data_IF_698556434257
#
_entry.id   IF_698556434257
#
_cell.length_a   1.000
_cell.length_b   1.000
_cell.length_c   1.000
_cell.angle_alpha   90.00
_cell.angle_beta   90.00
_cell.angle_gamma   90.00
#
_symmetry.space_group_name_H-M   'P 1'
#
loop_
_entity.id
_entity.type
_entity.pdbx_description
1 polymer ?
#
# COMPACT_ATOMS: atom_id res chain seq x y z
N UNK A 1 7.80 -19.59 -12.66
CA UNK A 1 7.20 -20.94 -13.20
C UNK A 1 5.60 -20.55 -13.80
N UNK A 2 5.30 -20.74 -15.08
CA UNK A 2 3.94 -20.59 -14.79
C UNK A 2 2.94 -20.96 -14.12
N UNK A 3 1.65 -20.78 -13.57
CA UNK A 3 0.55 -21.99 -12.97
C UNK A 3 0.99 -22.91 -12.00
N UNK A 4 1.89 -21.97 -11.13
CA UNK A 4 2.42 -23.30 -10.24
C UNK A 4 1.97 -22.57 -8.71
N UNK A 5 1.23 -21.57 -8.57
CA UNK A 5 0.80 -20.95 -6.95
C UNK A 5 -0.61 -21.10 -7.19
N UNK A 6 -1.64 -21.53 -6.10
CA UNK A 6 -3.20 -21.15 -5.80
C UNK A 6 -3.38 -19.84 -5.28
N UNK A 7 -2.63 -19.44 -4.29
CA UNK A 7 -2.19 -17.98 -3.95
C UNK A 7 -1.01 -17.37 -4.05
N UNK A 8 -1.46 -16.38 -4.79
CA UNK A 8 -0.40 -15.27 -4.48
C UNK A 8 -0.66 -13.98 -3.79
N UNK A 9 0.46 -14.11 -2.29
CA UNK A 9 -0.04 -12.66 -1.45
C UNK A 9 1.21 -11.75 -1.72
N UNK A 10 0.83 -10.68 -1.64
CA UNK A 10 1.73 -9.47 -1.24
C UNK A 10 0.70 -8.61 -0.15
N UNK A 11 1.54 -7.84 0.77
CA UNK A 11 1.65 -7.26 1.74
C UNK A 11 2.31 -5.89 2.29
N UNK A 12 2.05 -4.84 1.91
CA UNK A 12 2.85 -3.06 1.95
C UNK A 12 4.29 -3.40 1.54
N UNK A 13 4.11 -3.28 0.15
CA UNK A 13 5.12 -4.11 -0.10
C UNK A 13 4.99 -3.29 -2.17
N UNK A 14 3.89 -3.08 -2.67
CA UNK A 14 3.66 -2.61 -4.12
C UNK A 14 3.64 -1.13 -4.11
N UNK A 15 3.30 -0.70 -2.80
CA UNK A 15 3.57 0.79 -3.13
C UNK A 15 4.35 1.58 -3.17
N UNK A 16 5.60 0.76 -2.70
CA UNK A 16 7.04 1.69 -3.57
C UNK A 16 7.20 1.82 -4.88
N UNK A 17 6.48 1.00 -5.49
CA UNK A 17 6.60 0.73 -6.92
C UNK A 17 5.65 1.87 -7.95
N UNK A 18 6.74 2.03 -8.69
CA UNK A 18 5.52 3.10 -9.81
C UNK A 18 4.66 2.24 -10.79
N UNK A 19 3.97 2.90 -11.37
CA UNK A 19 2.66 2.20 -12.26
C UNK A 19 3.22 1.22 -13.42
N UNK A 20 4.66 1.43 -13.82
CA UNK A 20 5.42 0.70 -15.07
C UNK A 20 5.89 -0.87 -13.92
N UNK A 21 6.39 -0.21 -12.77
CA UNK A 21 7.24 -1.56 -12.36
C UNK A 21 6.04 -2.06 -11.34
N UNK A 22 4.79 -1.73 -11.25
CA UNK A 22 3.89 -2.50 -10.42
C UNK A 22 3.15 -3.63 -11.54
N UNK A 23 2.84 -2.58 -12.67
CA UNK A 23 2.77 -3.64 -14.50
C UNK A 23 3.90 -5.24 -14.94
N UNK A 24 5.04 -5.04 -14.31
CA UNK A 24 6.18 -5.16 -14.78
C UNK A 24 6.02 -6.97 -13.87
N UNK A 25 5.71 -6.17 -12.30
CA UNK A 25 5.93 -7.69 -11.30
C UNK A 25 4.03 -8.16 -11.32
N UNK A 26 3.09 -7.38 -11.96
CA UNK A 26 2.18 -8.03 -11.89
C UNK A 26 1.87 -9.04 -12.83
N UNK A 27 1.86 -8.58 -13.55
CA UNK A 27 2.36 -9.54 -15.39
C UNK A 27 2.75 -10.83 -14.38
N UNK A 28 4.13 -10.76 -14.02
CA UNK A 28 4.78 -12.03 -13.56
C UNK A 28 3.63 -12.82 -12.47
N UNK A 29 3.08 -12.47 -11.42
CA UNK A 29 2.12 -12.69 -10.36
C UNK A 29 1.04 -13.68 -11.92
N UNK A 30 0.17 -12.52 -12.03
CA UNK A 30 -1.35 -13.32 -12.98
C UNK A 30 -0.24 -14.48 -13.77
N UNK A 31 0.96 -14.20 -14.55
CA UNK A 31 1.16 -15.75 -15.39
C UNK A 31 1.63 -16.66 -13.89
N UNK A 32 2.04 -17.01 -13.16
CA UNK A 32 2.35 -17.66 -12.06
C UNK A 32 1.28 -18.16 -11.24
N UNK A 33 -0.07 -17.92 -11.25
CA UNK A 33 -1.72 -18.42 -10.76
C UNK A 33 -2.06 -19.24 -11.57
N UNK A 34 -2.56 -20.44 -11.17
CA UNK A 34 -3.01 -21.28 -11.73
C UNK A 34 -4.37 -20.83 -12.18
N UNK A 35 -4.57 -22.08 -12.84
CA UNK A 35 -6.43 -21.20 -13.04
C UNK A 35 -7.80 -21.84 -11.90
N UNK A 36 -8.27 -20.44 -11.65
CA UNK A 36 -8.90 -20.61 -10.41
C UNK A 36 -8.37 -19.75 -9.31
N UNK A 37 -6.78 -19.52 -9.46
CA UNK A 37 -6.29 -19.33 -8.13
C UNK A 37 -6.46 -18.02 -8.03
N UNK A 38 -5.73 -16.88 -7.14
CA UNK A 38 -6.12 -15.93 -6.25
C UNK A 38 -4.98 -14.92 -6.31
N UNK A 39 -4.98 -13.95 -6.41
CA UNK A 39 -3.97 -12.66 -5.98
C UNK A 39 -4.34 -12.01 -4.91
N UNK A 40 -3.60 -11.66 -3.72
CA UNK A 40 -4.45 -10.92 -2.80
C UNK A 40 -3.49 -9.68 -2.85
N UNK A 41 -3.38 -8.46 -2.31
CA UNK A 41 -3.15 -7.58 -2.20
C UNK A 41 -3.33 -6.58 -1.48
N UNK A 42 -2.73 -6.57 -0.21
CA UNK A 42 -3.24 -5.89 1.26
C UNK A 42 -2.11 -4.25 1.17
N UNK A 43 -2.56 -3.47 0.62
CA UNK A 43 -1.67 -2.44 0.82
C UNK A 43 -1.81 -1.10 0.93
N UNK A 44 -1.13 -0.23 0.61
CA UNK A 44 -1.56 1.46 1.24
C UNK A 44 -1.99 1.91 -0.70
N UNK A 45 -2.85 2.40 -0.32
CA UNK A 45 -4.04 3.04 -1.65
C UNK A 45 -4.33 4.42 -1.04
N UNK A 46 -4.52 5.11 -1.82
CA UNK A 46 -5.03 6.95 -1.68
C UNK A 46 -6.30 6.84 -1.88
N UNK A 47 -7.16 7.28 -1.44
CA UNK A 47 -8.54 7.50 -1.91
C UNK A 47 -8.27 9.02 -2.90
N UNK A 48 -9.23 8.64 -4.01
CA UNK A 48 -9.50 9.66 -4.85
C UNK A 48 -10.04 11.08 -4.24
N UNK A 49 -11.15 11.11 -3.27
CA UNK A 49 -11.56 12.31 -2.86
C UNK A 49 -10.77 13.16 -1.91
N UNK A 50 -10.07 14.26 -2.11
CA UNK A 50 -9.37 14.73 -1.52
C UNK A 50 -9.39 14.70 0.17
N UNK A 51 -10.86 15.21 0.82
CA UNK A 51 -11.78 14.98 1.56
C UNK A 51 -11.62 13.70 2.09
N UNK A 52 -12.13 12.73 1.95
CA UNK A 52 -12.06 11.07 1.92
C UNK A 52 -10.10 10.80 2.57
N UNK A 53 -9.42 11.34 1.76
CA UNK A 53 -8.22 10.69 1.75
C UNK A 53 -7.33 11.95 3.05
N UNK A 54 -7.63 12.99 3.27
CA UNK A 54 -7.14 13.90 4.61
C UNK A 54 -8.04 13.13 5.94
N UNK A 55 -9.35 13.00 5.82
CA UNK A 55 -10.13 11.83 6.84
C UNK A 55 -9.17 10.23 7.32
N UNK A 56 -9.00 9.76 6.24
CA UNK A 56 -7.82 8.51 6.41
C UNK A 56 -6.65 8.82 7.34
N UNK A 57 -5.97 9.38 6.60
CA UNK A 57 -4.75 10.35 7.06
C UNK A 57 -4.63 10.36 8.51
N UNK A 58 -5.87 11.38 8.74
CA UNK A 58 -6.07 11.94 10.42
C UNK A 58 -6.39 10.96 11.42
N UNK A 59 -7.21 10.00 10.87
CA UNK A 59 -7.36 8.27 11.75
C UNK A 59 -6.04 7.63 11.56
N UNK A 60 -5.37 7.35 10.51
CA UNK A 60 -4.02 6.89 11.33
C UNK A 60 -3.18 7.42 11.83
N UNK A 61 -3.22 8.54 11.60
CA UNK A 61 -1.77 9.24 12.79
C UNK A 61 -2.60 9.48 14.07
N UNK A 62 -4.11 9.55 14.31
CA UNK A 62 -5.14 9.32 15.62
C UNK A 62 -4.46 8.20 16.13
N UNK A 63 -4.38 6.96 15.40
CA UNK A 63 -4.68 5.36 15.58
C UNK A 63 -3.34 5.12 16.07
N UNK A 64 -1.98 5.36 15.32
CA UNK A 64 -0.59 5.51 15.59
C UNK A 64 -0.53 6.10 16.78
N UNK A 65 -0.64 7.61 17.09
CA UNK A 65 -0.67 7.67 18.35
C UNK A 65 -1.19 7.31 19.56
N UNK A 66 -2.30 6.58 19.46
CA UNK A 66 -3.26 6.14 20.77
C UNK A 66 -3.01 4.67 20.96
N UNK A 67 -2.32 3.97 20.45
CA UNK A 67 -1.46 2.82 20.36
C UNK A 67 -0.39 2.52 20.21
N UNK A 68 0.71 3.65 20.26
CA UNK A 68 1.43 3.45 20.74
C UNK A 68 2.32 3.21 21.99
N UNK A 69 3.30 2.32 22.28
CA UNK A 69 3.68 2.79 23.56
C UNK A 69 4.32 3.88 24.31
N UNK A 70 4.23 3.88 25.61
CA UNK A 70 3.65 5.29 26.57
C UNK A 70 5.40 5.98 26.21
N UNK A 71 6.56 5.21 26.09
CA UNK A 71 8.41 5.46 25.98
C UNK A 71 8.13 5.91 24.66
N UNK A 72 7.79 5.60 23.26
CA UNK A 72 7.90 5.72 22.41
C UNK A 72 7.86 7.38 21.71
N UNK A 73 8.60 8.54 21.76
CA UNK A 73 8.57 9.89 21.61
C UNK A 73 8.37 9.68 19.93
N UNK A 74 8.69 9.49 19.25
CA UNK A 74 8.18 9.41 17.81
C UNK A 74 6.61 9.59 18.02
N UNK A 75 5.65 8.88 18.78
CA UNK A 75 4.29 8.54 18.61
C UNK A 75 3.87 9.21 19.83
N UNK A 76 4.34 10.16 20.64
CA UNK A 76 3.79 10.17 21.75
C UNK A 76 2.80 11.89 21.88
N UNK A 77 2.92 12.20 20.56
CA UNK A 77 2.08 13.23 20.32
C UNK A 77 1.60 13.73 18.65
N UNK A 78 0.48 13.83 18.30
CA UNK A 78 -0.04 13.93 16.83
C UNK A 78 0.19 14.39 16.13
N UNK A 79 1.25 15.47 16.05
CA UNK A 79 1.91 16.31 15.07
C UNK A 79 3.19 15.59 15.11
N UNK A 80 3.72 15.15 15.97
CA UNK A 80 5.45 14.43 16.22
C UNK A 80 4.62 13.03 15.43
N UNK A 81 3.70 12.22 15.51
CA UNK A 81 3.63 10.93 15.01
C UNK A 81 2.91 11.57 13.56
N UNK A 82 2.51 12.48 12.90
CA UNK A 82 2.19 13.26 11.24
C UNK A 82 3.45 13.69 11.11
N UNK A 83 4.72 14.28 11.21
CA UNK A 83 5.83 14.33 10.98
C UNK A 83 6.98 13.35 10.56
N UNK A 84 6.90 11.92 11.69
CA UNK A 84 7.50 10.99 11.84
C UNK A 84 7.11 10.05 10.39
N UNK A 85 5.73 9.95 10.38
CA UNK A 85 4.76 8.99 9.24
C UNK A 85 5.46 9.83 7.52
N UNK A 86 5.30 11.22 7.52
CA UNK A 86 5.21 11.68 6.73
C UNK A 86 7.15 11.74 6.39
N UNK A 87 7.89 12.00 7.21
CA UNK A 87 9.28 11.91 6.88
C UNK A 87 9.44 9.85 6.65
N UNK A 88 9.22 9.14 7.06
CA UNK A 88 9.08 7.91 6.84
C UNK A 88 8.57 7.62 5.50
N UNK A 89 7.74 8.26 4.82
CA UNK A 89 6.81 8.09 3.47
C UNK A 89 7.79 8.13 2.42
N UNK A 90 8.57 9.50 2.84
CA UNK A 90 9.35 10.36 1.77
C UNK A 90 11.15 9.25 2.15
N UNK A 91 10.91 8.84 2.94
CA UNK A 91 12.64 8.33 3.62
C UNK A 91 12.16 6.42 2.48
N UNK A 92 11.16 6.20 2.37
CA UNK A 92 10.69 4.78 1.77
C UNK A 92 10.53 5.21 0.31
N UNK A 93 10.46 6.01 0.04
CA UNK A 93 10.13 6.57 -1.39
C UNK A 93 8.40 5.99 -1.35
N UNK A 94 7.80 5.79 -0.75
CA UNK A 94 5.94 5.90 -0.96
C UNK A 94 5.38 6.57 -2.31
N UNK A 95 4.70 5.68 -3.40
CA UNK A 95 3.90 5.77 -4.06
C UNK A 95 3.06 5.25 -4.34
N UNK A 96 1.87 5.24 -3.16
CA UNK A 96 0.82 4.66 -3.45
C UNK A 96 -0.48 5.13 -4.46
N UNK A 97 -0.88 4.57 -5.15
CA UNK A 97 -2.09 4.93 -6.25
C UNK A 97 -3.44 5.01 -5.21
N UNK A 98 -4.06 5.32 -6.54
CA UNK A 98 -5.87 5.49 -6.23
C UNK A 98 -6.17 3.73 -6.16
N UNK A 99 -7.02 3.51 -5.58
CA UNK A 99 -7.79 2.14 -6.28
C UNK A 99 -8.29 2.29 -7.50
N UNK A 100 -8.73 3.09 -8.25
CA UNK A 100 -9.19 2.85 -9.49
C UNK A 100 -8.15 2.57 -10.57
N UNK A 101 -6.47 3.23 -10.06
CA UNK A 101 -5.32 3.20 -10.51
C UNK A 101 -4.84 1.54 -10.69
N UNK A 102 -4.96 1.19 -9.94
CA UNK A 102 -4.45 -0.45 -9.25
C UNK A 102 -5.01 -1.13 -9.72
N UNK A 103 -6.43 -0.66 -9.84
CA UNK A 103 -7.13 -1.99 -10.69
C UNK A 103 -7.13 -1.74 -12.49
N UNK A 104 -6.95 -0.50 -12.56
CA UNK A 104 -6.22 -0.31 -13.87
C UNK A 104 -4.90 -1.04 -14.59
N UNK A 105 -3.81 -0.88 -13.67
CA UNK A 105 -2.64 -1.25 -14.11
C UNK A 105 -2.80 -2.79 -13.46
N UNK A 106 -3.93 -3.86 -12.71
CA UNK A 106 -3.95 -5.19 -12.86
C UNK A 106 -4.43 -5.54 -13.90
N UNK A 107 -5.99 -4.88 -14.03
CA UNK A 107 -6.21 -5.38 -15.43
C UNK A 107 -5.32 -5.13 -16.98
N UNK A 108 -4.44 -3.91 -17.22
CA UNK A 108 -3.54 -4.10 -18.17
C UNK A 108 -2.26 -4.93 -17.50
N UNK A 109 -2.03 -6.08 -17.05
CA UNK A 109 -1.19 -7.25 -16.32
C UNK A 109 -1.37 -8.34 -16.91
N UNK A 110 -3.26 -8.93 -17.06
CA UNK A 110 -3.58 -10.29 -17.94
C UNK A 110 -4.67 -10.35 -16.87
#
# INVERSE_FOLDING_TARGET
>A
MPDDFDLVISSYALHHLNAQEKRAILTSVVQSIKPGGWFLNADIVVAEAPAVERRIQELRVAGVTARAPADDERFGRLDVTRQFLDDLETAEQDQPQTVDEELRILRESG
#
